data_IF_857685165186
#
_entry.id   IF_857685165186
#
_cell.length_a   1.000
_cell.length_b   1.000
_cell.length_c   1.000
_cell.angle_alpha   90.00
_cell.angle_beta   90.00
_cell.angle_gamma   90.00
#
_symmetry.space_group_name_H-M   'P 1'
#
loop_
_entity.id
_entity.type
_entity.pdbx_description
1 polymer ?
#
# COMPACT_ATOMS: atom_id res chain seq x y z
N UNK A 1 -13.22 -18.85 36.11
CA UNK A 1 -13.38 -17.48 35.04
C UNK A 1 -14.94 -17.76 34.07
N UNK A 2 -15.60 -16.52 34.43
CA UNK A 2 -17.21 -16.17 34.14
C UNK A 2 -17.41 -16.13 32.36
N UNK A 3 -17.97 -17.00 32.17
CA UNK A 3 -18.56 -17.08 30.71
C UNK A 3 -19.51 -15.99 30.35
N UNK A 4 -19.74 -15.43 31.14
CA UNK A 4 -20.62 -13.73 30.68
C UNK A 4 -20.07 -13.29 29.92
N UNK A 5 -20.53 -12.84 28.66
CA UNK A 5 -20.14 -12.29 27.58
C UNK A 5 -19.26 -12.61 26.60
N UNK A 6 -18.86 -14.35 27.21
CA UNK A 6 -18.17 -14.78 25.88
C UNK A 6 -18.06 -14.86 24.62
N UNK A 7 -19.58 -14.59 24.25
CA UNK A 7 -19.86 -14.62 22.95
C UNK A 7 -19.52 -13.32 22.00
N UNK A 8 -20.01 -11.95 22.92
CA UNK A 8 -20.12 -10.82 22.45
C UNK A 8 -18.24 -10.36 22.04
N UNK A 9 -17.80 -11.05 23.08
CA UNK A 9 -15.90 -10.89 23.14
C UNK A 9 -15.58 -11.35 21.86
N UNK A 10 -16.19 -12.53 21.20
CA UNK A 10 -15.51 -13.26 20.25
C UNK A 10 -16.30 -12.60 18.85
N UNK A 11 -17.26 -12.20 19.06
CA UNK A 11 -17.78 -11.61 17.58
C UNK A 11 -17.32 -10.39 17.61
N UNK A 12 -17.10 -9.32 18.63
CA UNK A 12 -16.10 -8.22 18.56
C UNK A 12 -14.52 -8.67 17.53
N UNK A 13 -13.80 -9.60 18.76
CA UNK A 13 -12.56 -9.91 18.07
C UNK A 13 -12.70 -10.26 16.53
N UNK A 14 -13.64 -11.41 15.82
CA UNK A 14 -13.85 -11.11 14.49
C UNK A 14 -14.38 -9.83 13.39
N UNK A 15 -15.18 -9.61 13.91
CA UNK A 15 -15.29 -7.55 13.37
C UNK A 15 -13.82 -7.44 13.56
N UNK A 16 -13.37 -7.36 14.41
CA UNK A 16 -12.04 -6.04 14.71
C UNK A 16 -10.54 -6.57 13.90
N UNK A 17 -10.74 -8.00 13.67
CA UNK A 17 -9.83 -8.90 12.57
C UNK A 17 -10.08 -8.12 11.09
N UNK A 18 -11.52 -8.60 11.11
CA UNK A 18 -11.70 -8.35 9.32
C UNK A 18 -11.30 -6.86 9.12
N UNK A 19 -11.42 -5.78 9.95
CA UNK A 19 -11.24 -4.28 10.03
C UNK A 19 -9.55 -3.89 9.99
N UNK A 20 -8.88 -4.93 10.47
CA UNK A 20 -8.12 -4.55 10.55
C UNK A 20 -6.99 -5.64 8.84
N UNK A 21 -7.33 -6.18 8.44
CA UNK A 21 -7.45 -6.91 7.36
C UNK A 21 -7.84 -6.31 5.69
N UNK A 22 -8.72 -5.07 5.95
CA UNK A 22 -9.02 -4.01 5.12
C UNK A 22 -8.73 -3.11 4.64
N UNK A 23 -7.79 -2.53 3.65
CA UNK A 23 -6.70 -1.22 3.55
C UNK A 23 -7.45 -0.36 4.39
N UNK A 24 -9.23 0.33 3.89
CA UNK A 24 -10.22 0.84 4.51
C UNK A 24 -10.33 0.90 6.32
N UNK A 25 -9.97 -0.23 6.83
CA UNK A 25 -10.16 0.10 7.98
C UNK A 25 -11.66 -0.46 8.00
N UNK A 26 -12.48 -0.52 7.39
CA UNK A 26 -13.84 -0.60 7.57
C UNK A 26 -14.15 -1.91 6.96
N UNK A 27 -15.64 -2.92 7.28
CA UNK A 27 -16.23 -4.01 6.77
C UNK A 27 -16.26 -3.82 5.58
N UNK A 28 -16.61 -5.01 3.98
CA UNK A 28 -17.34 -4.74 3.54
C UNK A 28 -18.82 -5.04 3.55
N UNK A 29 -19.90 -4.29 2.63
CA UNK A 29 -20.90 -4.08 2.80
C UNK A 29 -21.34 -5.50 2.99
N UNK A 30 -22.68 -5.63 3.57
CA UNK A 30 -23.23 -7.02 3.60
C UNK A 30 -22.78 -7.42 4.14
N UNK A 31 -21.29 -7.74 4.99
CA UNK A 31 -20.69 -9.14 5.60
C UNK A 31 -21.78 -9.37 7.06
N UNK A 32 -21.80 -7.98 7.41
CA UNK A 32 -22.67 -8.28 9.18
C UNK A 32 -24.12 -8.85 9.15
N UNK A 33 -24.51 -8.85 7.73
CA UNK A 33 -25.53 -9.14 7.36
C UNK A 33 -25.95 -10.85 6.75
N UNK A 34 -24.70 -11.41 6.77
CA UNK A 34 -24.35 -13.06 6.51
C UNK A 34 -23.87 -13.80 8.05
N UNK A 35 -24.00 -12.92 8.98
CA UNK A 35 -23.38 -12.96 10.77
C UNK A 35 -22.22 -13.71 10.50
N UNK A 36 -21.85 -14.24 11.39
CA UNK A 36 -20.79 -15.16 11.91
C UNK A 36 -19.99 -15.81 10.50
N UNK A 37 -20.47 -16.66 9.86
CA UNK A 37 -19.78 -17.05 8.67
C UNK A 37 -19.47 -16.31 7.78
N UNK A 38 -20.33 -15.18 7.49
CA UNK A 38 -19.79 -14.40 6.39
C UNK A 38 -17.97 -13.59 6.77
N UNK A 39 -18.51 -12.82 7.81
CA UNK A 39 -17.09 -12.35 8.86
C UNK A 39 -16.25 -13.84 8.79
N UNK A 40 -16.11 -14.95 8.68
CA UNK A 40 -14.88 -16.12 8.71
C UNK A 40 -14.98 -16.33 7.04
N UNK A 41 -15.63 -16.04 6.26
CA UNK A 41 -15.57 -16.33 4.67
C UNK A 41 -14.28 -15.47 4.50
N UNK A 42 -15.06 -14.01 4.49
CA UNK A 42 -14.08 -12.18 4.47
C UNK A 42 -12.80 -12.60 5.02
N UNK A 43 -12.43 -13.14 6.31
CA UNK A 43 -11.48 -13.06 6.92
C UNK A 43 -10.60 -14.13 6.29
N UNK A 44 -10.85 -15.23 5.88
CA UNK A 44 -10.08 -16.43 5.00
C UNK A 44 -9.49 -15.60 3.78
N UNK A 45 -10.36 -15.05 3.01
CA UNK A 45 -10.45 -14.16 1.76
C UNK A 45 -9.24 -13.59 1.54
N UNK A 46 -9.18 -12.48 2.81
CA UNK A 46 -8.64 -11.39 2.96
C UNK A 46 -7.37 -11.86 2.99
N UNK A 47 -6.91 -12.78 4.50
CA UNK A 47 -5.77 -13.71 4.79
C UNK A 47 -4.69 -14.17 3.81
N UNK A 48 -5.57 -14.68 3.25
CA UNK A 48 -4.89 -15.33 1.67
C UNK A 48 -4.50 -13.72 0.59
N UNK A 49 -4.78 -13.38 0.33
CA UNK A 49 -4.03 -11.96 -0.06
C UNK A 49 -2.55 -11.71 -0.08
N UNK A 50 -2.39 -12.07 0.96
CA UNK A 50 -0.69 -12.01 1.13
C UNK A 50 -0.31 -13.04 1.81
N UNK A 51 -0.08 -14.40 0.71
CA UNK A 51 0.41 -15.67 0.62
C UNK A 51 1.85 -15.84 0.87
N UNK A 52 2.99 -14.65 0.94
CA UNK A 52 4.14 -15.43 0.91
C UNK A 52 5.08 -13.82 1.14
N UNK A 53 6.33 -13.70 1.91
CA UNK A 53 6.82 -13.05 2.70
C UNK A 53 7.46 -11.73 1.09
N UNK A 54 7.21 -12.24 -0.33
CA UNK A 54 7.40 -11.25 -1.04
C UNK A 54 6.94 -10.16 -1.41
N UNK A 55 5.46 -11.21 -1.29
CA UNK A 55 4.31 -10.12 -1.69
C UNK A 55 4.16 -8.63 -0.33
N UNK A 56 4.12 -9.28 0.78
CA UNK A 56 3.91 -8.58 1.87
C UNK A 56 5.17 -7.74 1.43
N UNK A 57 6.51 -8.13 0.91
CA UNK A 57 7.47 -7.12 0.30
C UNK A 57 7.21 -6.04 -0.12
N UNK A 58 6.42 -6.49 -1.32
CA UNK A 58 6.17 -5.48 -2.07
C UNK A 58 4.98 -4.56 -2.08
N UNK A 59 4.44 -4.11 -0.88
CA UNK A 59 3.31 -4.26 -0.71
C UNK A 59 3.89 -2.74 0.47
N UNK A 60 4.79 -3.01 1.23
CA UNK A 60 5.60 -2.54 2.14
C UNK A 60 6.87 -1.24 1.58
N UNK A 61 6.88 -1.64 0.53
CA UNK A 61 8.07 -0.81 -0.40
C UNK A 61 7.80 0.59 -0.62
N UNK A 62 6.67 0.86 -0.65
CA UNK A 62 5.66 2.11 -0.26
C UNK A 62 5.75 2.64 0.54
N UNK A 63 5.42 2.03 1.75
CA UNK A 63 6.26 2.29 3.20
C UNK A 63 7.19 2.79 3.69
N UNK A 64 7.99 2.38 2.86
CA UNK A 64 9.63 2.20 3.34
C UNK A 64 10.32 3.64 2.22
N UNK A 65 9.91 3.77 1.32
CA UNK A 65 10.11 5.23 0.76
C UNK A 65 10.43 6.72 1.96
N UNK A 66 11.42 7.40 1.74
CA UNK A 66 11.44 8.59 2.72
C UNK A 66 9.96 9.61 2.34
N UNK A 67 9.73 10.26 3.31
CA UNK A 67 8.86 11.11 3.74
C UNK A 67 8.84 12.00 2.14
N UNK A 68 8.05 12.88 0.99
CA UNK A 68 8.62 13.93 0.37
C UNK A 68 9.94 15.20 1.23
N UNK A 69 10.83 15.56 1.48
CA UNK A 69 11.06 16.66 1.93
C UNK A 69 10.47 18.08 1.14
N UNK A 70 10.18 18.94 2.13
CA UNK A 70 9.19 20.47 1.91
C UNK A 70 10.12 20.77 0.80
N UNK A 71 11.38 21.35 0.74
CA UNK A 71 11.95 21.91 -0.52
C UNK A 71 11.81 21.27 -2.12
N UNK A 72 10.65 20.10 -2.49
CA UNK A 72 10.49 19.64 -3.93
C UNK A 72 9.63 20.90 -4.38
N UNK A 73 8.86 21.46 -3.78
CA UNK A 73 8.06 22.11 -4.63
C UNK A 73 8.52 23.34 -5.78
N UNK A 74 10.11 23.36 -5.80
CA UNK A 74 10.73 24.39 -6.31
C UNK A 74 11.26 24.15 -7.66
N UNK A 75 10.80 22.79 -7.63
CA UNK A 75 11.54 22.03 -9.77
C UNK A 75 10.54 21.68 -10.58
N UNK A 76 9.45 21.72 -10.25
CA UNK A 76 8.14 21.74 -11.64
C UNK A 76 7.50 22.76 -12.46
N UNK A 77 8.39 23.96 -12.19
CA UNK A 77 7.66 24.99 -13.15
C UNK A 77 9.42 25.70 -13.94
N UNK A 78 9.60 25.03 -14.50
CA UNK A 78 10.64 25.65 -15.48
C UNK A 78 10.87 24.59 -17.19
N UNK A 79 10.03 24.43 -18.10
CA UNK A 79 10.44 24.34 -19.49
C UNK A 79 9.66 25.13 -20.28
N UNK A 80 9.97 25.81 -21.16
CA UNK A 80 11.20 25.69 -22.11
C UNK A 80 11.94 26.69 -22.79
N UNK A 81 13.36 26.66 -23.16
CA UNK A 81 13.61 27.68 -24.13
C UNK A 81 14.87 26.99 -24.77
N UNK A 82 15.60 26.51 -26.26
CA UNK A 82 16.02 26.23 -27.12
C UNK A 82 17.69 27.01 -27.06
N UNK A 83 18.86 26.18 -27.21
CA UNK A 83 19.26 25.93 -28.30
C UNK A 83 20.78 25.56 -27.52
N UNK A 84 22.12 25.41 -29.06
CA UNK A 84 21.80 24.28 -29.79
C UNK A 84 23.48 23.62 -29.98
N UNK A 85 23.52 22.43 -30.53
CA UNK A 85 24.31 21.60 -31.07
C UNK A 85 26.08 21.88 -30.60
N UNK A 86 26.74 21.10 -30.08
CA UNK A 86 27.75 21.59 -29.98
C UNK A 86 28.53 20.20 -31.21
N UNK A 87 29.34 21.05 -32.23
CA UNK A 87 29.85 20.65 -33.37
C UNK A 87 30.94 19.92 -32.83
N UNK A 88 31.70 18.53 -33.36
CA UNK A 88 32.15 17.44 -33.50
C UNK A 88 33.43 18.11 -34.35
N UNK A 89 34.62 18.91 -33.78
CA UNK A 89 35.99 18.97 -34.17
C UNK A 89 36.86 17.80 -34.23
N UNK A 90 36.63 16.98 -35.32
CA UNK A 90 37.90 16.35 -35.38
C UNK A 90 39.35 16.87 -35.82
N UNK A 91 40.26 17.19 -35.30
CA UNK A 91 41.87 17.87 -35.89
C UNK A 91 42.97 16.42 -36.08
N UNK A 92 42.79 16.26 -36.72
CA UNK A 92 44.15 14.81 -37.16
C UNK A 92 45.35 15.68 -36.52
N UNK A 93 46.33 15.24 -36.27
CA UNK A 93 47.69 15.65 -35.75
C UNK A 93 48.39 14.85 -37.26
N UNK A 94 48.89 15.87 -37.58
CA UNK A 94 49.87 15.61 -38.97
C UNK A 94 51.26 15.91 -38.38
N UNK A 95 52.50 14.97 -38.26
CA UNK A 95 53.79 15.07 -38.19
C UNK A 95 54.20 16.21 -37.40
#
# INVERSE_FOLDING_TARGET
MARVFAVLRGEREEVLALKGLTPSGQLPVGVLSEGKAGLSTAILELKAKIHSFSDARKLDRVNERMPPRRDSMISLSSEPAESPMSVTSERKFTY
#
